data_IF_821410372156
#
_entry.id   IF_821410372156
#
_cell.length_a   1.000
_cell.length_b   1.000
_cell.length_c   1.000
_cell.angle_alpha   90.00
_cell.angle_beta   90.00
_cell.angle_gamma   90.00
#
_symmetry.space_group_name_H-M   'P 1'
#
loop_
_entity.id
_entity.type
_entity.pdbx_description
1 polymer ?
#
# COMPACT_ATOMS: atom_id res chain seq x y z
N UNK A 1 35.50 38.11 -3.90
CA UNK A 1 36.06 38.35 -5.30
C UNK A 1 36.71 37.56 -5.82
N UNK A 2 38.56 36.94 -4.79
CA UNK A 2 38.85 36.39 -5.84
C UNK A 2 38.78 34.88 -5.31
N UNK A 3 37.86 34.20 -4.88
CA UNK A 3 37.57 33.27 -4.74
C UNK A 3 36.73 32.50 -5.97
N UNK A 4 36.36 33.21 -6.51
CA UNK A 4 35.38 33.09 -7.35
C UNK A 4 35.66 32.96 -8.93
N UNK A 5 37.07 33.06 -9.03
CA UNK A 5 37.81 33.07 -10.57
C UNK A 5 38.36 31.61 -10.44
N UNK A 6 38.43 31.07 -9.27
CA UNK A 6 39.48 30.05 -9.08
C UNK A 6 38.43 28.22 -8.88
N UNK A 7 37.14 28.86 -9.69
CA UNK A 7 36.01 27.80 -9.73
C UNK A 7 35.54 27.62 -11.16
N UNK A 8 36.22 28.33 -11.60
CA UNK A 8 35.46 28.54 -13.47
C UNK A 8 36.59 27.73 -14.40
N UNK A 9 37.97 27.60 -13.07
CA UNK A 9 39.23 27.03 -13.82
C UNK A 9 39.04 25.23 -13.71
N UNK A 10 38.41 24.50 -12.75
CA UNK A 10 37.80 23.40 -12.62
C UNK A 10 37.05 23.26 -13.18
N UNK A 11 36.15 23.46 -13.34
CA UNK A 11 34.29 23.60 -14.50
C UNK A 11 35.42 23.42 -15.93
N UNK A 12 36.43 24.24 -16.43
CA UNK A 12 37.05 24.17 -18.31
C UNK A 12 38.01 22.80 -18.27
N UNK A 13 38.08 21.96 -17.41
CA UNK A 13 39.11 20.99 -16.84
C UNK A 13 38.39 20.00 -17.36
N UNK A 14 37.14 19.63 -17.11
CA UNK A 14 36.36 18.70 -17.22
C UNK A 14 35.69 18.86 -18.61
N UNK A 15 34.83 20.07 -18.93
CA UNK A 15 34.21 19.99 -20.37
C UNK A 15 35.57 19.48 -21.77
N UNK A 16 37.42 19.69 -20.95
CA UNK A 16 38.08 19.34 -22.17
C UNK A 16 37.97 18.00 -22.09
N UNK A 17 37.77 17.31 -21.22
CA UNK A 17 37.60 15.75 -20.94
C UNK A 17 36.92 15.23 -21.79
N UNK A 18 35.31 15.48 -21.66
CA UNK A 18 34.34 14.88 -22.39
C UNK A 18 33.75 15.42 -24.11
N UNK A 19 35.13 16.55 -24.41
CA UNK A 19 35.29 17.07 -26.03
C UNK A 19 35.81 16.03 -26.71
N UNK A 20 36.17 14.78 -25.93
CA UNK A 20 37.00 13.51 -27.20
C UNK A 20 36.50 12.62 -27.68
N UNK A 21 35.05 12.79 -27.28
CA UNK A 21 34.25 11.30 -27.32
C UNK A 21 32.77 11.60 -28.13
N UNK A 22 32.60 12.25 -28.82
CA UNK A 22 31.48 12.38 -30.16
C UNK A 22 31.89 12.96 -31.44
N UNK A 23 31.78 12.07 -32.18
CA UNK A 23 31.36 11.92 -33.88
C UNK A 23 32.62 10.80 -34.42
N UNK A 24 31.63 10.26 -34.84
CA UNK A 24 31.99 9.34 -35.79
C UNK A 24 30.74 8.76 -36.36
N UNK A 25 29.48 9.03 -36.94
CA UNK A 25 28.34 8.86 -37.95
C UNK A 25 28.11 6.90 -38.04
N UNK A 26 27.27 7.09 -38.02
CA UNK A 26 26.13 5.77 -37.67
C UNK A 26 25.71 5.75 -39.79
N UNK A 27 26.68 5.20 -40.51
CA UNK A 27 26.63 4.84 -41.84
C UNK A 27 26.30 3.36 -41.88
N UNK A 28 25.53 2.67 -41.82
CA UNK A 28 25.21 1.50 -42.59
C UNK A 28 26.08 0.50 -43.04
N UNK A 29 26.92 -0.22 -42.61
CA UNK A 29 27.44 -1.52 -43.20
C UNK A 29 26.99 -2.98 -42.52
N UNK A 30 26.63 -3.92 -42.81
CA UNK A 30 25.75 -5.39 -42.05
C UNK A 30 27.61 -6.22 -42.08
N UNK A 31 27.02 -6.78 -40.89
CA UNK A 31 28.44 -7.63 -40.90
C UNK A 31 28.62 -9.17 -41.90
N UNK A 32 29.65 -8.99 -42.52
CA UNK A 32 29.95 -9.88 -43.08
C UNK A 32 29.59 -11.52 -42.69
N UNK A 33 29.08 -11.98 -43.05
CA UNK A 33 28.92 -13.65 -43.02
C UNK A 33 30.27 -14.64 -43.44
N UNK A 34 30.96 -15.03 -42.60
CA UNK A 34 31.83 -15.71 -42.69
C UNK A 34 31.68 -17.53 -43.79
N UNK A 35 31.66 -17.14 -44.89
CA UNK A 35 32.15 -17.91 -45.58
C UNK A 35 33.08 -19.08 -46.02
N UNK A 36 33.20 -20.06 -44.66
CA UNK A 36 34.50 -21.25 -45.69
C UNK A 36 33.68 -21.81 -47.13
N UNK A 37 34.56 -21.28 -47.68
CA UNK A 37 34.47 -21.68 -49.79
C UNK A 37 35.29 -22.68 -49.36
N UNK A 38 34.53 -23.89 -49.92
CA UNK A 38 35.26 -24.89 -50.46
C UNK A 38 35.94 -24.54 -51.61
N UNK A 39 37.18 -25.82 -51.34
CA UNK A 39 38.05 -25.80 -52.79
C UNK A 39 37.39 -25.94 -54.09
N UNK A 40 38.23 -25.52 -55.43
CA UNK A 40 37.77 -25.89 -56.47
C UNK A 40 37.81 -27.17 -56.80
N UNK A 41 37.08 -28.05 -56.78
CA UNK A 41 37.42 -29.45 -57.70
C UNK A 41 35.92 -29.85 -57.47
N UNK A 42 35.33 -30.06 -59.37
CA UNK A 42 34.26 -30.70 -59.75
C UNK A 42 33.29 -30.19 -60.09
N UNK A 43 32.95 -29.39 -60.96
CA UNK A 43 31.19 -29.17 -61.61
C UNK A 43 31.21 -30.76 -61.74
N UNK A 44 30.24 -31.52 -61.35
CA UNK A 44 28.99 -32.52 -62.39
C UNK A 44 27.97 -32.93 -61.28
N UNK A 45 27.46 -32.49 -62.44
CA UNK A 45 25.60 -33.37 -62.44
C UNK A 45 24.30 -33.15 -61.83
N UNK A 46 24.07 -32.63 -61.68
CA UNK A 46 22.60 -32.78 -61.42
C UNK A 46 22.11 -34.28 -61.12
N UNK A 47 21.40 -34.53 -60.22
CA UNK A 47 19.93 -35.39 -59.75
C UNK A 47 19.44 -35.14 -58.43
N UNK A 48 18.35 -35.05 -57.84
CA UNK A 48 17.52 -35.77 -56.92
C UNK A 48 18.37 -36.16 -55.89
N UNK A 49 17.65 -35.74 -54.48
CA UNK A 49 17.32 -36.38 -53.51
C UNK A 49 16.66 -35.13 -52.31
N UNK A 50 15.52 -34.73 -51.93
CA UNK A 50 15.08 -33.69 -50.92
C UNK A 50 15.66 -34.79 -49.80
N UNK A 51 15.85 -33.78 -48.86
CA UNK A 51 16.15 -33.28 -47.27
C UNK A 51 15.54 -32.25 -46.79
N UNK A 52 14.42 -32.65 -45.58
CA UNK A 52 13.98 -31.19 -44.98
C UNK A 52 15.16 -30.84 -44.01
N UNK A 53 15.20 -29.66 -44.08
CA UNK A 53 16.02 -28.91 -42.91
C UNK A 53 14.86 -28.17 -41.73
N UNK A 54 14.54 -29.02 -41.14
CA UNK A 54 14.46 -29.24 -39.59
C UNK A 54 14.79 -27.93 -39.34
N UNK A 55 14.95 -27.19 -38.87
CA UNK A 55 15.49 -25.81 -38.03
C UNK A 55 15.81 -26.08 -36.99
N UNK A 56 16.74 -26.49 -36.62
CA UNK A 56 17.20 -26.62 -34.93
C UNK A 56 16.93 -25.01 -34.10
N UNK A 57 15.82 -24.87 -33.27
CA UNK A 57 15.69 -23.74 -32.39
C UNK A 57 17.11 -23.74 -31.44
N UNK A 58 17.56 -23.39 -31.29
CA UNK A 58 18.70 -23.47 -30.30
C UNK A 58 17.97 -23.62 -28.63
N UNK A 59 18.48 -24.38 -28.02
CA UNK A 59 17.72 -24.39 -26.53
C UNK A 59 18.24 -22.94 -26.18
N UNK A 60 16.91 -22.41 -25.25
CA UNK A 60 17.49 -21.79 -24.20
C UNK A 60 18.56 -21.79 -22.82
N UNK A 61 19.41 -21.15 -22.85
CA UNK A 61 20.37 -21.62 -21.77
C UNK A 61 19.73 -22.36 -20.94
N UNK A 62 20.09 -23.20 -19.83
CA UNK A 62 19.53 -23.88 -18.66
C UNK A 62 19.54 -22.69 -17.55
N UNK A 63 20.17 -22.06 -17.44
CA UNK A 63 19.98 -20.92 -16.73
C UNK A 63 18.59 -20.11 -17.19
N UNK A 64 18.84 -19.67 -18.02
CA UNK A 64 17.42 -19.07 -18.45
C UNK A 64 16.11 -19.75 -18.10
N UNK A 65 16.40 -21.13 -18.32
CA UNK A 65 14.99 -22.00 -18.18
C UNK A 65 14.82 -22.09 -16.82
N UNK A 66 15.95 -22.06 -15.90
CA UNK A 66 16.04 -22.28 -14.56
C UNK A 66 15.54 -21.26 -14.15
N UNK A 67 15.56 -19.90 -14.42
CA UNK A 67 15.08 -18.29 -14.08
C UNK A 67 13.48 -18.37 -14.08
N UNK A 68 13.26 -19.44 -15.54
CA UNK A 68 11.80 -18.40 -16.45
C UNK A 68 10.62 -20.58 -15.31
N UNK A 69 11.44 -21.14 -14.86
CA UNK A 69 10.73 -22.15 -14.04
C UNK A 69 11.15 -21.97 -12.80
N UNK A 70 12.09 -20.97 -12.12
CA UNK A 70 12.06 -21.04 -10.94
C UNK A 70 10.49 -19.75 -10.58
N UNK A 71 10.56 -18.79 -11.45
CA UNK A 71 9.44 -18.05 -11.62
C UNK A 71 8.30 -18.10 -11.81
N UNK A 72 7.27 -19.66 -12.03
CA UNK A 72 6.51 -20.40 -11.86
C UNK A 72 5.97 -20.92 -10.91
N UNK A 73 6.91 -21.00 -9.69
CA UNK A 73 6.73 -22.02 -8.73
C UNK A 73 6.74 -21.24 -7.12
N UNK A 74 6.56 -20.28 -7.74
CA UNK A 74 6.42 -18.85 -6.49
C UNK A 74 5.17 -18.37 -6.06
N UNK A 75 4.32 -18.69 -7.00
CA UNK A 75 2.86 -17.66 -7.56
C UNK A 75 2.30 -18.51 -6.51
N UNK A 76 2.63 -18.39 -4.64
CA UNK A 76 0.96 -18.80 -4.14
C UNK A 76 0.59 -17.34 -3.85
N UNK A 77 -0.47 -17.16 -4.70
CA UNK A 77 -1.29 -16.26 -5.09
C UNK A 77 -2.41 -15.93 -4.02
N UNK A 78 -1.77 -15.12 -3.07
CA UNK A 78 -2.81 -14.77 -2.11
C UNK A 78 -3.74 -14.25 -2.66
N UNK A 79 -5.36 -14.93 -2.08
CA UNK A 79 -6.68 -13.88 -2.62
C UNK A 79 -6.92 -12.86 -1.64
N UNK A 80 -7.81 -11.59 -2.46
CA UNK A 80 -8.22 -10.79 -1.49
C UNK A 80 -9.47 -10.93 -0.85
N UNK A 81 -9.17 -10.79 0.88
CA UNK A 81 -10.14 -11.05 1.41
C UNK A 81 -11.21 -9.74 1.77
N UNK A 82 -12.17 -10.34 1.73
CA UNK A 82 -12.96 -8.88 2.42
C UNK A 82 -14.53 -9.39 2.78
N UNK A 83 -15.09 -8.10 3.33
CA UNK A 83 -16.26 -8.74 4.11
C UNK A 83 -17.27 -7.47 4.07
N UNK A 84 -18.52 -7.35 4.36
CA UNK A 84 -19.20 -6.69 4.56
C UNK A 84 -19.73 -5.87 5.85
N UNK A 85 -19.61 -4.52 5.83
CA UNK A 85 -19.76 -3.66 6.95
C UNK A 85 -21.21 -2.71 6.56
N UNK A 86 -21.99 -2.53 7.83
CA UNK A 86 -22.90 -1.93 7.58
C UNK A 86 -22.84 -0.66 7.61
N UNK A 87 -23.63 0.55 7.05
CA UNK A 87 -23.10 1.89 6.99
C UNK A 87 -24.15 2.86 8.04
N UNK A 88 -23.64 3.26 9.32
CA UNK A 88 -24.27 4.12 10.25
C UNK A 88 -25.38 5.15 9.33
N UNK A 89 -26.74 5.21 9.41
CA UNK A 89 -27.97 5.91 9.53
C UNK A 89 -27.47 7.23 9.03
N UNK A 90 -27.19 8.11 7.89
CA UNK A 90 -27.35 9.20 8.07
C UNK A 90 -29.20 9.95 8.10
N UNK A 91 -28.76 10.80 9.31
CA UNK A 91 -30.10 11.73 9.70
C UNK A 91 -30.35 12.50 8.46
N UNK A 92 -29.33 12.32 7.47
CA UNK A 92 -30.09 13.17 6.18
C UNK A 92 -30.89 13.11 4.67
N UNK A 93 -31.21 11.77 5.32
CA UNK A 93 -32.11 10.89 3.67
C UNK A 93 -31.26 10.75 2.54
N UNK A 94 -30.10 10.48 2.53
CA UNK A 94 -29.23 9.82 1.10
C UNK A 94 -28.31 9.06 1.44
N UNK A 95 -28.89 7.84 1.59
CA UNK A 95 -28.27 6.84 1.94
C UNK A 95 -27.82 5.91 0.87
N UNK A 96 -26.49 6.05 0.29
CA UNK A 96 -26.09 5.68 -0.94
C UNK A 96 -25.77 4.26 -1.08
N UNK A 97 -25.95 3.33 0.16
CA UNK A 97 -26.10 2.16 0.34
C UNK A 97 -25.96 1.28 1.39
N UNK A 98 -26.69 0.30 1.98
CA UNK A 98 -26.47 -0.55 3.47
C UNK A 98 -25.45 -0.50 4.22
N UNK A 99 -24.68 -1.62 3.13
CA UNK A 99 -23.34 -1.54 3.22
C UNK A 99 -22.16 -0.90 2.77
N UNK A 100 -20.91 -1.07 2.85
CA UNK A 100 -19.74 -1.39 2.59
C UNK A 100 -19.12 -2.00 2.43
N UNK A 101 -17.85 -2.31 1.30
CA UNK A 101 -17.13 -3.44 1.27
C UNK A 101 -15.81 -2.85 1.59
N UNK A 102 -15.62 -3.56 2.79
CA UNK A 102 -13.80 -4.05 3.23
C UNK A 102 -12.68 -4.91 3.04
N UNK A 103 -11.90 -4.45 2.89
CA UNK A 103 -10.66 -5.87 2.79
C UNK A 103 -9.93 -5.83 3.95
N UNK A 104 -10.30 -7.54 4.37
CA UNK A 104 -10.00 -7.79 5.83
C UNK A 104 -8.93 -9.00 5.69
N UNK A 105 -7.71 -8.78 7.08
CA UNK A 105 -6.53 -9.22 7.06
C UNK A 105 -5.72 -8.83 5.94
N UNK A 106 -5.12 -7.59 5.98
CA UNK A 106 -4.51 -6.80 5.25
C UNK A 106 -2.88 -7.41 6.00
N UNK A 107 -2.40 -7.62 5.13
CA UNK A 107 -0.57 -7.21 5.95
C UNK A 107 0.15 -6.39 5.29
N UNK A 108 0.97 -6.08 6.43
CA UNK A 108 2.29 -4.99 5.81
C UNK A 108 3.31 -5.55 5.34
N UNK A 109 3.28 -5.58 4.01
CA UNK A 109 4.72 -5.91 3.34
C UNK A 109 6.00 -5.38 3.53
N UNK A 110 7.07 -5.26 4.67
CA UNK A 110 8.41 -3.99 4.88
C UNK A 110 8.86 -4.02 3.46
N UNK A 111 9.50 -3.46 3.41
CA UNK A 111 11.11 -2.77 2.70
C UNK A 111 11.92 -4.19 2.68
N UNK A 112 12.13 -4.55 3.61
CA UNK A 112 12.95 -5.92 3.63
C UNK A 112 12.60 -7.10 2.97
N UNK A 113 11.61 -6.84 2.95
CA UNK A 113 10.50 -8.44 2.31
C UNK A 113 10.19 -7.89 0.38
N UNK A 114 9.73 -6.85 0.31
CA UNK A 114 10.12 -6.52 -1.15
C UNK A 114 11.57 -6.46 -1.62
N UNK A 115 12.47 -6.48 -0.49
CA UNK A 115 13.89 -6.27 -1.47
C UNK A 115 14.31 -7.87 -1.73
N UNK A 116 13.54 -8.62 -0.82
CA UNK A 116 14.00 -10.01 -0.83
C UNK A 116 13.62 -10.51 -2.08
N UNK A 117 12.39 -10.21 -2.27
CA UNK A 117 11.58 -10.48 -3.41
C UNK A 117 12.27 -9.97 -5.15
N UNK A 118 12.72 -8.91 -5.06
CA UNK A 118 13.51 -8.05 -5.97
C UNK A 118 14.59 -9.10 -6.19
N UNK A 119 15.55 -9.38 -4.86
CA UNK A 119 16.73 -10.05 -5.14
C UNK A 119 16.51 -11.04 -5.69
N UNK A 120 15.35 -11.82 -5.28
CA UNK A 120 15.25 -13.22 -6.33
C UNK A 120 14.74 -13.25 -7.36
N UNK A 121 13.98 -12.24 -7.98
CA UNK A 121 13.78 -11.89 -9.28
C UNK A 121 14.60 -11.02 -10.45
N UNK A 122 16.15 -10.79 -9.52
CA UNK A 122 16.99 -9.88 -10.25
C UNK A 122 18.24 -10.48 -9.95
N UNK A 123 18.95 -9.45 -10.69
CA UNK A 123 20.81 -9.86 -10.22
C UNK A 123 21.47 -9.15 -9.13
N UNK A 124 20.53 -7.94 -9.03
CA UNK A 124 21.03 -7.27 -7.88
C UNK A 124 21.23 -7.56 -6.54
N UNK A 125 22.01 -6.88 -5.81
CA UNK A 125 22.06 -7.59 -4.39
C UNK A 125 21.29 -6.50 -3.77
N UNK A 126 20.80 -7.22 -2.32
CA UNK A 126 19.88 -6.61 -1.27
C UNK A 126 20.98 -5.16 -0.96
N UNK A 127 22.03 -5.20 -0.88
CA UNK A 127 22.75 -3.57 -0.59
C UNK A 127 22.30 -2.52 -1.72
N UNK A 128 22.37 -2.97 -2.91
CA UNK A 128 22.26 -2.29 -4.02
C UNK A 128 20.93 -1.30 -4.17
N UNK A 129 19.86 -2.73 -3.89
CA UNK A 129 18.60 -2.14 -3.96
C UNK A 129 18.12 -1.16 -3.35
N UNK A 130 18.57 -1.34 -1.90
CA UNK A 130 18.85 -0.57 -0.53
C UNK A 130 18.90 0.65 -1.15
N UNK A 131 20.19 1.11 -1.69
CA UNK A 131 20.80 2.43 -1.92
C UNK A 131 20.42 2.83 -3.04
N UNK A 132 19.47 2.24 -3.78
CA UNK A 132 18.89 2.66 -4.94
C UNK A 132 17.72 3.59 -4.35
N UNK A 133 17.03 2.50 -3.32
CA UNK A 133 15.51 3.04 -2.92
C UNK A 133 15.73 4.36 -1.68
N UNK A 134 17.03 4.75 -1.34
CA UNK A 134 17.53 5.60 -0.47
C UNK A 134 17.84 7.19 -1.39
N UNK A 135 18.71 6.84 -2.15
CA UNK A 135 18.96 7.67 -3.17
C UNK A 135 17.90 8.45 -3.79
N UNK A 136 16.66 7.44 -4.60
CA UNK A 136 15.46 7.52 -5.04
C UNK A 136 14.80 8.86 -3.77
N UNK A 137 14.53 8.69 -2.83
CA UNK A 137 14.41 9.21 -1.73
C UNK A 137 14.47 10.53 -1.65
N UNK A 138 15.92 10.82 -1.59
CA UNK A 138 16.36 12.04 -1.34
C UNK A 138 15.81 12.53 -2.63
N UNK A 139 16.42 12.34 -3.72
CA UNK A 139 15.92 13.21 -5.27
C UNK A 139 14.75 13.83 -5.37
N UNK A 140 13.82 12.30 -5.27
CA UNK A 140 12.17 12.95 -5.09
C UNK A 140 12.05 14.02 -3.88
N UNK A 141 12.65 14.10 -2.57
CA UNK A 141 12.55 15.35 -1.48
C UNK A 141 13.21 16.64 -2.11
N UNK A 142 14.09 16.49 -2.51
CA UNK A 142 14.66 17.49 -3.13
C UNK A 142 14.32 18.26 -4.38
N UNK A 143 13.51 17.39 -5.71
CA UNK A 143 12.71 18.43 -6.40
C UNK A 143 11.31 18.50 -5.48
N UNK A 144 10.62 18.00 -5.20
CA UNK A 144 9.53 18.16 -4.18
C UNK A 144 10.07 19.73 -3.49
N UNK A 145 10.92 19.68 -2.90
CA UNK A 145 11.38 20.51 -1.65
C UNK A 145 11.88 22.24 -2.78
N UNK A 146 12.08 21.62 -4.08
CA UNK A 146 12.09 22.85 -5.13
C UNK A 146 10.95 23.23 -6.13
N UNK A 147 9.49 22.75 -5.44
CA UNK A 147 8.08 23.19 -5.95
C UNK A 147 8.28 22.17 -7.29
N UNK A 148 8.85 21.39 -7.95
CA UNK A 148 8.83 20.36 -8.84
C UNK A 148 7.64 19.37 -8.34
N UNK A 149 6.97 19.09 -9.47
CA UNK A 149 6.14 17.86 -9.15
C UNK A 149 6.99 16.39 -9.61
N UNK A 150 7.01 15.53 -9.15
CA UNK A 150 7.83 14.17 -9.70
C UNK A 150 7.28 12.89 -10.45
N UNK A 151 7.12 12.51 -11.84
CA UNK A 151 6.46 11.65 -12.09
C UNK A 151 7.09 10.61 -12.26
N UNK A 152 7.26 9.39 -11.34
CA UNK A 152 7.30 7.96 -12.00
C UNK A 152 6.67 7.35 -13.27
N UNK A 153 7.00 7.24 -14.17
CA UNK A 153 6.20 6.64 -15.49
C UNK A 153 5.80 5.27 -14.89
N UNK A 154 4.47 4.94 -15.20
CA UNK A 154 3.78 3.65 -14.77
C UNK A 154 3.78 3.55 -13.48
N UNK A 155 4.07 4.32 -12.66
CA UNK A 155 3.76 4.50 -11.23
C UNK A 155 3.09 4.79 -10.56
N UNK A 156 3.45 6.35 -10.05
CA UNK A 156 2.52 7.24 -9.51
C UNK A 156 3.46 8.91 -9.75
N UNK A 157 2.60 9.89 -8.95
CA UNK A 157 3.11 11.35 -9.27
C UNK A 157 2.76 11.79 -7.64
N UNK A 158 4.03 12.16 -7.59
CA UNK A 158 4.52 13.07 -6.08
C UNK A 158 4.51 14.64 -6.28
N UNK A 159 3.44 15.04 -5.65
CA UNK A 159 3.31 16.64 -5.62
C UNK A 159 3.06 16.96 -4.02
N UNK A 160 3.39 18.52 -3.70
CA UNK A 160 2.94 19.22 -2.32
C UNK A 160 1.70 19.53 -2.05
N UNK A 161 1.31 19.58 -1.10
CA UNK A 161 0.15 20.52 -0.50
C UNK A 161 0.97 21.67 0.39
N UNK A 162 0.40 23.06 0.38
CA UNK A 162 1.09 24.42 1.46
C UNK A 162 -0.64 24.19 2.27
N UNK A 163 0.04 24.88 3.54
CA UNK A 163 -0.79 25.65 3.97
C UNK A 163 -0.28 26.46 4.84
N UNK A 164 -1.09 27.56 5.21
CA UNK A 164 -1.04 28.88 6.29
C UNK A 164 -0.14 28.14 7.25
N UNK A 165 0.85 28.81 7.99
CA UNK A 165 1.46 28.70 9.54
C UNK A 165 0.27 28.78 10.46
N UNK A 166 -0.38 30.12 10.48
CA UNK A 166 -1.29 30.62 11.04
C UNK A 166 -2.97 29.92 11.08
N UNK A 167 -2.86 28.81 9.98
CA UNK A 167 -4.21 28.07 9.87
C UNK A 167 -5.32 29.00 8.60
N UNK A 168 -4.98 30.06 8.99
CA UNK A 168 -5.98 30.64 8.26
C UNK A 168 -5.40 31.06 6.96
N UNK A 169 -5.81 31.16 5.84
CA UNK A 169 -5.34 31.89 4.52
C UNK A 169 -5.57 33.04 4.23
N UNK A 170 -5.05 34.61 4.47
CA UNK A 170 -5.31 35.77 4.63
C UNK A 170 -5.04 36.37 2.95
N UNK A 171 -3.97 35.51 2.21
CA UNK A 171 -3.71 35.87 0.84
C UNK A 171 -2.80 36.87 0.69
N UNK A 172 -2.22 36.71 2.08
CA UNK A 172 -1.31 38.44 1.98
C UNK A 172 0.02 37.59 2.45
N UNK A 173 0.16 36.64 3.14
CA UNK A 173 1.07 35.65 4.07
C UNK A 173 2.71 35.25 3.24
N UNK A 174 3.56 35.99 3.42
CA UNK A 174 5.04 36.16 2.93
C UNK A 174 4.93 34.64 3.11
N UNK A 175 6.51 34.21 2.58
CA UNK A 175 6.70 32.82 2.38
C UNK A 175 7.26 32.21 3.50
N UNK A 176 7.88 33.02 4.86
CA UNK A 176 7.83 32.67 5.87
C UNK A 176 6.59 31.95 6.62
N UNK A 177 5.06 32.57 6.34
CA UNK A 177 4.01 32.43 7.23
C UNK A 177 3.37 30.58 6.14
N UNK A 178 4.01 30.55 5.39
CA UNK A 178 3.42 29.03 4.54
C UNK A 178 4.41 27.73 4.99
N UNK A 179 4.08 26.77 5.17
CA UNK A 179 4.37 25.49 5.63
C UNK A 179 3.88 24.42 4.53
N UNK A 180 4.97 23.29 3.93
CA UNK A 180 4.49 21.97 3.83
C UNK A 180 3.69 21.53 4.67
N UNK A 181 2.42 21.34 3.85
CA UNK A 181 0.97 20.24 4.58
C UNK A 181 1.33 18.81 4.43
N UNK A 182 1.15 18.44 3.31
CA UNK A 182 1.60 16.93 3.03
C UNK A 182 1.79 17.10 1.35
N UNK A 183 3.02 15.63 1.29
CA UNK A 183 2.89 15.13 0.36
C UNK A 183 1.94 14.39 -0.31
N UNK A 184 1.29 14.47 -1.44
CA UNK A 184 0.46 13.45 -1.87
C UNK A 184 0.95 12.84 -3.14
N UNK A 185 0.58 11.54 -2.97
CA UNK A 185 1.15 10.84 -3.90
C UNK A 185 -0.39 10.23 -4.86
N UNK A 186 0.13 10.37 -5.85
CA UNK A 186 -1.42 9.62 -6.94
C UNK A 186 -1.11 8.44 -7.68
N UNK A 187 -1.28 7.06 -7.72
CA UNK A 187 -1.02 6.11 -8.75
C UNK A 187 -1.30 6.78 -9.71
N UNK A 188 -0.65 6.59 -10.87
CA UNK A 188 -1.11 6.25 -12.32
C UNK A 188 -2.24 5.54 -13.00
N UNK A 189 -3.18 5.72 -13.74
CA UNK A 189 -4.03 4.81 -14.41
C UNK A 189 -3.88 3.46 -14.78
N UNK A 190 -2.59 3.16 -15.39
CA UNK A 190 -1.89 1.96 -15.93
C UNK A 190 -1.83 1.54 -14.92
N UNK A 191 -0.90 1.99 -13.64
CA UNK A 191 -0.58 1.12 -12.71
C UNK A 191 -2.20 0.56 -12.19
N UNK A 192 -2.68 1.53 -12.00
CA UNK A 192 -4.33 1.12 -10.89
C UNK A 192 -4.80 0.34 -11.93
N UNK A 193 -5.00 -0.23 -13.23
CA UNK A 193 -5.19 -1.23 -13.57
C UNK A 193 -4.91 -2.70 -13.73
N UNK A 194 -3.28 -2.05 -13.59
CA UNK A 194 -2.62 -3.08 -13.24
C UNK A 194 -2.83 -3.85 -12.48
N UNK A 195 -2.85 -3.34 -11.50
CA UNK A 195 -3.56 -3.92 -9.98
C UNK A 195 -4.75 -4.75 -10.31
N UNK A 196 -5.89 -3.78 -10.77
CA UNK A 196 -7.28 -5.02 -11.15
C UNK A 196 -7.19 -6.04 -11.50
N UNK A 197 -6.12 -6.14 -12.68
CA UNK A 197 -6.17 -7.01 -13.57
C UNK A 197 -5.57 -7.93 -12.46
N UNK A 198 -4.31 -8.10 -11.67
CA UNK A 198 -3.79 -9.09 -11.34
C UNK A 198 -4.86 -9.57 -9.73
N UNK A 199 -5.96 -8.27 -9.32
CA UNK A 199 -6.55 -8.76 -8.34
C UNK A 199 -7.94 -9.68 -8.83
N UNK A 200 -8.31 -9.72 -10.43
CA UNK A 200 -9.15 -10.65 -10.92
C UNK A 200 -8.31 -11.69 -10.93
N UNK A 201 -7.51 -11.79 -11.48
CA UNK A 201 -6.46 -13.23 -11.82
C UNK A 201 -6.49 -13.90 -10.65
N UNK A 202 -6.13 -13.40 -9.58
CA UNK A 202 -5.66 -13.78 -8.07
C UNK A 202 -7.39 -14.29 -7.47
N UNK A 203 -8.43 -13.80 -7.85
CA UNK A 203 -9.56 -13.66 -6.77
C UNK A 203 -9.73 -13.34 -5.67
N UNK A 204 -11.19 -13.01 -5.47
CA UNK A 204 -11.53 -12.50 -3.78
C UNK A 204 -12.58 -13.55 -2.92
N UNK A 205 -11.86 -13.31 -1.99
CA UNK A 205 -12.57 -14.78 -0.82
C UNK A 205 -13.73 -13.87 -0.30
N UNK A 206 -14.57 -14.08 0.03
CA UNK A 206 -15.24 -13.48 1.39
C UNK A 206 -15.06 -14.51 2.56
N UNK A 207 -14.49 -13.63 3.62
CA UNK A 207 -14.68 -14.10 4.85
C UNK A 207 -15.48 -13.13 5.68
N UNK A 208 -15.84 -13.99 6.32
CA UNK A 208 -16.76 -13.77 7.86
C UNK A 208 -15.98 -12.67 9.04
N UNK A 209 -15.55 -12.00 9.20
CA UNK A 209 -14.86 -11.40 10.43
C UNK A 209 -16.05 -11.47 11.51
N UNK A 210 -15.34 -11.12 12.48
CA UNK A 210 -16.36 -11.19 13.64
C UNK A 210 -16.88 -9.69 13.51
N UNK A 211 -18.18 -9.33 13.37
CA UNK A 211 -18.71 -8.14 13.73
C UNK A 211 -19.70 -8.12 15.06
N UNK A 212 -19.61 -7.04 15.59
CA UNK A 212 -20.05 -7.03 17.05
C UNK A 212 -21.84 -6.30 16.42
N UNK A 213 -22.63 -7.80 16.65
CA UNK A 213 -24.37 -7.22 16.60
C UNK A 213 -24.09 -6.05 17.40
N UNK A 214 -24.96 -5.18 16.44
CA UNK A 214 -25.85 -4.10 17.27
C UNK A 214 -26.59 -4.68 18.04
N UNK A 215 -26.23 -4.72 19.09
CA UNK A 215 -27.38 -4.90 20.19
C UNK A 215 -28.20 -3.84 20.86
N UNK A 216 -29.99 -3.83 20.56
CA UNK A 216 -30.49 -2.74 20.63
C UNK A 216 -30.63 -2.48 22.29
N UNK A 217 -30.62 -1.13 22.51
CA UNK A 217 -30.57 -0.08 24.01
C UNK A 217 -31.64 -1.01 24.87
N UNK A 218 -32.75 -1.25 23.91
CA UNK A 218 -34.19 -2.00 25.02
C UNK A 218 -33.28 -3.64 25.07
N UNK A 219 -32.54 -4.20 24.67
CA UNK A 219 -32.18 -6.08 24.63
C UNK A 219 -31.27 -5.61 25.68
N UNK A 220 -30.29 -4.59 25.71
CA UNK A 220 -29.15 -4.10 26.79
C UNK A 220 -30.15 -3.97 28.39
N UNK A 221 -31.20 -3.59 28.02
CA UNK A 221 -31.71 -2.92 29.09
C UNK A 221 -32.94 -4.05 29.99
N UNK A 222 -33.22 -5.04 28.71
CA UNK A 222 -33.39 -6.25 29.18
C UNK A 222 -32.67 -7.28 29.97
N UNK A 223 -31.28 -7.31 29.19
CA UNK A 223 -30.31 -8.27 30.13
C UNK A 223 -30.23 -7.77 31.38
N UNK A 224 -29.83 -6.30 31.74
CA UNK A 224 -29.45 -5.62 32.67
C UNK A 224 -30.31 -5.76 34.01
N UNK A 225 -32.08 -5.67 33.70
CA UNK A 225 -32.88 -6.07 34.22
C UNK A 225 -33.12 -7.63 35.41
N UNK A 226 -32.64 -8.54 33.78
CA UNK A 226 -32.12 -9.65 34.89
C UNK A 226 -31.43 -9.84 35.79
N UNK A 227 -30.30 -9.25 35.17
CA UNK A 227 -28.76 -9.33 35.80
C UNK A 227 -29.01 -9.06 37.66
N UNK A 228 -29.61 -7.27 37.33
CA UNK A 228 -29.61 -6.93 38.64
C UNK A 228 -30.77 -7.67 39.83
N UNK A 229 -31.44 -8.32 39.45
CA UNK A 229 -32.18 -9.30 39.83
C UNK A 229 -31.71 -10.28 41.12
N UNK A 230 -30.41 -10.50 40.64
CA UNK A 230 -29.35 -11.33 41.87
C UNK A 230 -28.67 -10.77 42.10
N UNK A 231 -27.71 -9.52 41.38
CA UNK A 231 -26.94 -9.00 41.27
C UNK A 231 -26.89 -7.45 41.83
N UNK A 232 -25.57 -7.13 42.96
CA UNK A 232 -26.14 -5.86 43.22
C UNK A 232 -25.61 -4.92 42.63
N UNK A 233 -24.54 -4.93 41.41
CA UNK A 233 -23.23 -4.40 41.15
C UNK A 233 -22.88 -5.00 39.91
N UNK A 234 -22.59 -4.22 38.57
CA UNK A 234 -22.10 -4.26 37.33
C UNK A 234 -20.45 -3.85 37.28
N UNK A 235 -19.50 -4.63 36.85
CA UNK A 235 -18.30 -3.82 36.50
C UNK A 235 -18.56 -4.28 34.77
N UNK A 236 -17.68 -3.05 34.16
CA UNK A 236 -17.53 -3.08 32.22
C UNK A 236 -17.29 -4.54 31.64
N UNK A 237 -16.29 -5.34 32.41
CA UNK A 237 -15.48 -6.47 32.28
C UNK A 237 -17.20 -7.61 32.13
N UNK A 238 -17.83 -7.40 33.24
CA UNK A 238 -19.33 -8.63 33.59
C UNK A 238 -20.55 -7.94 32.66
N UNK A 239 -20.75 -6.35 31.83
CA UNK A 239 -21.30 -5.87 31.41
C UNK A 239 -21.08 -6.63 29.71
N UNK A 240 -19.74 -6.42 29.20
CA UNK A 240 -18.74 -7.06 28.37
C UNK A 240 -19.25 -8.29 27.79
N UNK A 241 -19.20 -9.37 28.91
CA UNK A 241 -19.67 -10.82 29.01
C UNK A 241 -21.20 -11.02 28.80
N UNK A 242 -21.70 -10.36 29.73
CA UNK A 242 -23.79 -10.62 29.83
C UNK A 242 -23.93 -10.42 28.08
N UNK A 243 -23.03 -8.93 28.20
CA UNK A 243 -23.87 -8.55 26.69
C UNK A 243 -23.51 -9.11 25.14
N UNK A 244 -22.15 -10.29 25.29
CA UNK A 244 -21.47 -10.59 24.42
C UNK A 244 -20.81 -9.20 23.71
N UNK A 245 -21.10 -7.75 24.20
CA UNK A 245 -20.13 -7.05 22.63
C UNK A 245 -18.80 -6.72 23.42
N UNK A 246 -18.19 -5.59 22.35
CA UNK A 246 -16.51 -5.71 22.28
C UNK A 246 -16.26 -4.45 23.59
N UNK A 247 -15.20 -4.63 23.49
CA UNK A 247 -15.03 -3.44 24.90
C UNK A 247 -15.71 -1.85 24.66
N UNK A 248 -15.35 -1.52 23.56
CA UNK A 248 -15.71 -0.06 23.05
C UNK A 248 -17.09 0.02 23.50
N UNK A 249 -17.95 -0.87 22.59
CA UNK A 249 -19.85 -1.27 22.35
C UNK A 249 -19.99 -1.24 24.28
N UNK A 250 -19.41 -1.91 25.25
CA UNK A 250 -19.80 -2.23 26.74
C UNK A 250 -19.27 -0.56 27.69
N UNK A 251 -18.37 0.01 27.12
CA UNK A 251 -18.04 1.29 27.38
C UNK A 251 -19.23 2.02 26.93
N UNK A 252 -19.54 2.34 25.27
CA UNK A 252 -20.61 3.13 24.87
C UNK A 252 -21.66 3.10 25.54
N UNK A 253 -22.04 1.63 26.13
CA UNK A 253 -23.61 1.43 26.33
C UNK A 253 -23.46 2.15 28.03
N UNK A 254 -22.33 1.68 28.99
CA UNK A 254 -22.38 2.51 30.01
C UNK A 254 -22.20 4.09 30.13
N UNK A 255 -21.30 4.55 29.13
CA UNK A 255 -21.94 6.24 29.39
C UNK A 255 -23.17 6.70 29.52
N UNK A 256 -23.61 6.09 27.90
CA UNK A 256 -25.54 5.93 27.98
C UNK A 256 -26.22 6.02 29.07
N UNK A 257 -25.99 4.82 30.39
CA UNK A 257 -26.40 4.74 31.05
C UNK A 257 -25.78 5.45 32.40
N UNK A 258 -25.12 5.98 32.39
CA UNK A 258 -24.85 6.69 33.55
C UNK A 258 -25.17 7.98 32.97
N UNK A 259 -25.06 8.61 31.61
CA UNK A 259 -25.54 9.79 31.01
C UNK A 259 -26.94 9.85 31.13
N UNK A 260 -27.84 9.03 31.28
CA UNK A 260 -29.00 8.75 31.54
C UNK A 260 -29.81 8.71 33.03
N UNK A 261 -29.07 8.68 33.84
CA UNK A 261 -28.81 8.61 35.51
C UNK A 261 -29.57 6.85 35.87
N UNK A 262 -29.09 6.04 34.64
CA UNK A 262 -29.53 4.55 34.99
C UNK A 262 -28.56 3.97 35.93
N UNK A 263 -27.30 4.50 35.86
CA UNK A 263 -25.99 3.68 36.13
C UNK A 263 -25.56 4.99 37.11
N UNK A 264 -25.26 4.26 38.25
CA UNK A 264 -24.23 5.66 39.29
C UNK A 264 -22.47 5.14 39.39
N UNK A 265 -21.57 5.54 39.40
CA UNK A 265 -20.53 4.94 39.24
C UNK A 265 -20.09 5.06 41.20
N UNK A 266 -20.06 3.93 41.51
CA UNK A 266 -19.84 4.16 43.34
C UNK A 266 -18.08 3.46 43.54
N UNK A 267 -17.76 3.39 42.50
CA UNK A 267 -15.72 2.93 42.56
C UNK A 267 -14.86 3.89 42.19
N UNK A 268 -13.82 3.28 42.64
CA UNK A 268 -12.56 4.78 42.27
C UNK A 268 -12.28 4.64 40.59
N UNK A 269 -12.18 5.77 39.96
CA UNK A 269 -12.06 6.12 38.64
C UNK A 269 -10.82 4.93 38.03
N UNK A 270 -10.11 4.34 38.63
CA UNK A 270 -9.71 2.99 37.81
C UNK A 270 -9.96 1.91 38.47
N UNK A 271 -11.12 1.82 39.04
CA UNK A 271 -11.83 0.67 39.21
C UNK A 271 -13.11 0.89 39.43
N UNK A 272 -13.98 1.42 38.33
CA UNK A 272 -15.28 1.74 38.09
C UNK A 272 -16.02 0.45 38.92
N UNK A 273 -17.36 0.54 39.45
CA UNK A 273 -18.30 -0.19 39.77
C UNK A 273 -19.80 0.48 39.78
N UNK A 274 -20.20 0.02 39.14
CA UNK A 274 -21.77 0.88 38.83
C UNK A 274 -22.76 -0.15 39.50
N UNK A 275 -23.52 0.46 39.62
CA UNK A 275 -24.86 0.01 40.61
C UNK A 275 -26.49 1.27 39.82
N UNK A 276 -27.50 0.22 40.08
CA UNK A 276 -28.67 0.78 39.67
C UNK A 276 -29.17 1.76 40.57
N UNK A 277 -29.74 2.83 39.90
CA UNK A 277 -30.18 3.72 40.61
C UNK A 277 -31.85 3.21 41.29
N UNK A 278 -31.77 3.80 42.61
CA UNK A 278 -33.74 3.35 42.73
C UNK A 278 -34.42 3.25 41.92
N UNK A 279 -35.42 2.53 41.89
CA UNK A 279 -36.55 3.11 40.65
C UNK A 279 -35.78 2.57 39.24
N UNK A 280 -34.78 2.13 39.18
CA UNK A 280 -34.09 1.77 37.65
C UNK A 280 -33.90 -0.05 37.78
N UNK A 281 -34.61 -0.59 36.70
CA UNK A 281 -34.04 -1.91 36.10
C UNK A 281 -34.82 -2.49 37.40
N UNK A 282 -36.03 -2.19 37.63
CA UNK A 282 -36.29 -2.87 38.93
C UNK A 282 -36.01 -2.76 39.99
N UNK A 283 -35.35 -2.53 40.65
CA UNK A 283 -34.78 -1.67 41.96
C UNK A 283 -36.10 -1.41 43.07
N UNK A 284 -36.63 -1.49 43.92
CA UNK A 284 -37.53 -0.66 44.41
C UNK A 284 -36.89 0.50 44.99
N UNK A 285 -37.73 1.86 45.09
CA UNK A 285 -37.49 3.20 45.87
C UNK A 285 -37.10 2.63 46.83
N UNK A 286 -36.37 2.71 48.15
CA UNK A 286 -36.48 2.70 49.61
C UNK A 286 -36.40 4.14 50.02
#
# INVERSE_FOLDING_TARGET
MKEYQNRLTKADIIKNQLSTVVFRNQRKKKPDIFWCRPSSAVVSTIVSKGVDHRRQLCPLSSAAKQILTKHKKQKNMGKIKYDFYKNPDNKEGKLKSEYHIRVCGQQTISTKGIIELIHNASTLTPADINAVIFAFQDEIANQLAKGNIVKLEGLCNFNISLKSANGTCTGKENGKGIVVKSVNINPEKEFTERVKKLAAENGMEKVIARHSDTITDEKVDEILTNYFRTNKAITRTKLQDICSTTRYMAMQQIKRLTGSGKLVNVGFENHPLYIPTPGSFGTKEE
#
